data_IF_918098887802
#
_entry.id   IF_918098887802
#
_cell.length_a   1.000
_cell.length_b   1.000
_cell.length_c   1.000
_cell.angle_alpha   90.00
_cell.angle_beta   90.00
_cell.angle_gamma   90.00
#
_symmetry.space_group_name_H-M   'P 1'
#
loop_
_entity.id
_entity.type
_entity.pdbx_description
1 polymer ?
#
# COMPACT_ATOMS: atom_id res chain seq x y z
N UNK A 1 -1.10 36.45 -13.34
CA UNK A 1 -0.84 35.72 -11.97
C UNK A 1 -2.16 36.00 -11.58
N UNK A 2 -3.45 35.36 -11.52
CA UNK A 2 -4.71 35.87 -11.08
C UNK A 2 -5.49 34.20 -10.62
N UNK A 3 -4.71 33.39 -10.83
CA UNK A 3 -5.51 31.67 -11.05
C UNK A 3 -4.85 30.77 -9.67
N UNK A 4 -4.43 31.16 -8.51
CA UNK A 4 -3.70 30.35 -7.61
C UNK A 4 -4.72 31.33 -6.24
N UNK A 5 -4.80 32.36 -6.19
CA UNK A 5 -6.00 32.44 -5.21
C UNK A 5 -7.26 32.02 -5.38
N UNK A 6 -7.34 31.94 -6.35
CA UNK A 6 -9.08 31.26 -6.30
C UNK A 6 -9.28 30.03 -5.97
N UNK A 7 -8.49 29.31 -6.07
CA UNK A 7 -8.65 28.07 -5.72
C UNK A 7 -8.39 27.64 -4.16
N UNK A 8 -7.45 28.67 -3.71
CA UNK A 8 -7.35 28.72 -2.05
C UNK A 8 -8.41 28.88 -1.46
N UNK A 9 -9.28 30.15 -1.57
CA UNK A 9 -10.20 30.01 -1.27
C UNK A 9 -11.87 29.54 -1.33
N UNK A 10 -11.53 28.44 -2.68
CA UNK A 10 -12.38 27.33 -2.67
C UNK A 10 -12.32 26.15 -1.81
N UNK A 11 -10.99 25.90 -1.52
CA UNK A 11 -10.85 25.06 -0.41
C UNK A 11 -10.92 25.50 0.90
N UNK A 12 -11.02 26.57 0.95
CA UNK A 12 -11.31 26.97 2.31
C UNK A 12 -12.70 27.08 2.71
N UNK A 13 -13.75 27.35 1.82
CA UNK A 13 -15.09 27.38 1.93
C UNK A 13 -15.39 25.69 2.33
N UNK A 14 -14.94 24.82 1.73
CA UNK A 14 -14.71 23.58 2.08
C UNK A 14 -14.89 23.03 3.25
N UNK A 15 -13.76 23.44 4.06
CA UNK A 15 -13.36 23.14 5.05
C UNK A 15 -14.33 24.12 6.48
N UNK A 16 -15.09 25.16 6.31
CA UNK A 16 -15.59 25.87 7.02
C UNK A 16 -17.31 25.49 7.09
N UNK A 17 -17.80 24.30 6.25
CA UNK A 17 -19.24 23.63 6.33
C UNK A 17 -18.85 22.43 7.21
N UNK A 18 -17.59 21.95 7.58
CA UNK A 18 -18.14 20.86 8.67
C UNK A 18 -18.42 21.33 10.05
N UNK A 19 -19.00 21.49 10.24
CA UNK A 19 -19.05 21.99 11.43
C UNK A 19 -19.62 20.06 12.67
N UNK A 20 -18.65 19.92 13.67
CA UNK A 20 -18.51 19.02 14.66
C UNK A 20 -19.16 17.71 14.59
N UNK A 21 -18.80 17.02 13.88
CA UNK A 21 -19.21 15.48 14.15
C UNK A 21 -19.56 15.03 15.30
N UNK A 22 -20.74 15.20 15.89
CA UNK A 22 -21.09 14.60 16.69
C UNK A 22 -21.55 13.01 16.04
N UNK A 23 -21.02 11.77 17.26
CA UNK A 23 -21.60 11.05 17.08
C UNK A 23 -22.38 9.27 15.98
N UNK A 24 -21.37 9.26 15.53
CA UNK A 24 -22.17 8.04 14.27
C UNK A 24 -21.18 7.01 15.48
N UNK A 25 -22.40 5.85 16.03
CA UNK A 25 -21.92 4.80 16.95
C UNK A 25 -20.97 3.90 16.27
N UNK A 26 -20.34 2.91 16.80
CA UNK A 26 -19.97 2.40 16.24
C UNK A 26 -20.39 1.18 15.67
N UNK A 27 -20.35 0.51 14.02
CA UNK A 27 -21.10 -0.08 13.61
C UNK A 27 -21.16 -1.79 14.35
N UNK A 28 -22.20 -2.08 15.42
CA UNK A 28 -22.39 -3.39 15.77
C UNK A 28 -21.30 -4.04 15.23
N UNK A 29 -20.68 -4.79 15.01
CA UNK A 29 -20.04 -5.92 14.08
C UNK A 29 -21.47 -6.57 14.23
N UNK A 30 -21.90 -7.07 12.94
CA UNK A 30 -22.73 -8.48 13.03
C UNK A 30 -21.55 -9.76 13.39
N UNK A 31 -21.79 -10.07 14.46
CA UNK A 31 -21.20 -11.58 14.81
C UNK A 31 -21.56 -12.42 14.29
N UNK A 32 -20.98 -12.50 12.86
CA UNK A 32 -20.95 -13.82 12.35
C UNK A 32 -20.49 -14.94 12.58
N UNK A 33 -20.93 -15.98 13.46
CA UNK A 33 -20.66 -16.92 13.97
C UNK A 33 -19.81 -17.91 13.08
N UNK A 34 -18.62 -17.68 13.60
CA UNK A 34 -17.52 -18.74 13.14
C UNK A 34 -17.15 -18.62 11.31
N UNK A 35 -17.23 -16.69 11.17
CA UNK A 35 -16.72 -16.64 9.78
C UNK A 35 -15.69 -15.51 9.83
N UNK A 36 -14.34 -15.79 8.97
CA UNK A 36 -13.15 -15.46 9.06
C UNK A 36 -13.21 -14.11 8.71
N UNK A 37 -12.58 -12.99 9.36
CA UNK A 37 -12.32 -11.49 9.33
C UNK A 37 -11.76 -11.41 8.42
N UNK A 38 -12.16 -11.66 6.83
CA UNK A 38 -11.01 -10.71 5.47
C UNK A 38 -11.27 -9.47 5.32
N UNK A 39 -10.08 -8.49 4.76
CA UNK A 39 -9.67 -7.36 4.57
C UNK A 39 -8.88 -7.04 3.31
N UNK A 40 -9.36 -6.56 2.45
CA UNK A 40 -8.57 -5.84 1.07
C UNK A 40 -8.09 -4.28 1.30
N UNK A 41 -7.25 -3.92 1.91
CA UNK A 41 -6.74 -2.09 1.60
C UNK A 41 -6.20 -1.67 0.53
N UNK A 42 -5.70 -3.01 0.00
CA UNK A 42 -4.38 -2.42 -0.98
C UNK A 42 -5.46 -2.77 -2.71
N UNK A 43 -6.20 -1.93 -3.01
CA UNK A 43 -6.43 -2.25 -4.45
C UNK A 43 -6.42 -0.80 -5.41
N UNK A 44 -6.11 -0.92 -6.62
CA UNK A 44 -6.29 -0.03 -7.65
C UNK A 44 -7.20 0.57 -8.31
N UNK A 45 -7.89 1.41 -8.89
CA UNK A 45 -8.69 1.48 -9.97
C UNK A 45 -8.47 2.28 -11.31
N UNK A 46 -9.84 2.52 -11.77
CA UNK A 46 -9.57 3.42 -13.14
C UNK A 46 -8.96 4.83 -12.68
N UNK A 47 -9.17 5.25 -11.06
CA UNK A 47 -8.63 6.54 -10.98
C UNK A 47 -7.18 6.78 -10.98
N UNK A 48 -6.25 5.95 -11.12
CA UNK A 48 -4.91 5.68 -11.53
C UNK A 48 -4.74 4.46 -12.55
N UNK A 49 -4.08 3.42 -12.47
CA UNK A 49 -3.60 2.80 -13.31
C UNK A 49 -4.62 0.99 -13.63
N UNK A 50 -5.28 1.02 -12.33
CA UNK A 50 -6.31 -0.20 -12.16
C UNK A 50 -6.98 -0.04 -13.28
N UNK A 51 -7.61 -0.96 -13.57
CA UNK A 51 -8.52 -1.98 -15.08
C UNK A 51 -10.17 -1.93 -14.51
N UNK A 52 -10.28 -1.59 -13.39
CA UNK A 52 -11.96 -1.42 -12.55
C UNK A 52 -12.05 -0.41 -11.90
N UNK A 53 -13.98 -0.25 -12.21
CA UNK A 53 -14.05 0.49 -11.54
C UNK A 53 -14.40 0.36 -9.79
N UNK A 54 -14.01 1.63 -9.11
CA UNK A 54 -13.96 0.90 -7.47
C UNK A 54 -15.09 0.32 -7.04
N UNK A 55 -16.38 0.76 -7.59
CA UNK A 55 -17.84 -0.25 -7.28
C UNK A 55 -17.64 -1.90 -7.75
N UNK A 56 -17.06 -2.16 -9.24
CA UNK A 56 -16.48 -3.76 -9.38
C UNK A 56 -15.34 -4.04 -8.74
N UNK A 57 -14.45 -3.68 -7.77
CA UNK A 57 -13.55 -3.77 -7.18
C UNK A 57 -14.08 -3.92 -5.25
N UNK A 58 -15.20 -3.34 -5.03
CA UNK A 58 -15.72 -3.57 -4.17
C UNK A 58 -17.15 -4.37 -3.72
N UNK A 59 -17.19 -4.68 -5.25
CA UNK A 59 -18.67 -5.89 -5.60
C UNK A 59 -17.63 -7.33 -5.68
N UNK A 60 -16.25 -7.79 -6.00
CA UNK A 60 -15.68 -8.43 -6.21
C UNK A 60 -15.35 -8.50 -4.89
N UNK A 61 -14.59 -7.56 -4.11
CA UNK A 61 -14.30 -8.20 -1.92
C UNK A 61 -15.56 -8.66 -1.53
N UNK A 62 -16.74 -7.84 -2.00
CA UNK A 62 -18.25 -8.60 -1.13
C UNK A 62 -18.24 -10.11 -1.56
N UNK A 63 -18.22 -10.63 -2.67
CA UNK A 63 -18.47 -11.43 -3.19
C UNK A 63 -17.02 -12.72 -2.99
N UNK A 64 -16.37 -12.08 -2.50
CA UNK A 64 -15.38 -12.74 -1.86
C UNK A 64 -15.02 -13.09 -0.34
N UNK A 65 -16.39 -12.64 0.25
CA UNK A 65 -16.80 -12.86 1.69
C UNK A 65 -16.48 -11.89 1.90
N UNK A 66 -15.53 -10.58 1.81
CA UNK A 66 -14.66 -9.63 2.53
C UNK A 66 -15.48 -9.13 3.64
N UNK A 67 -15.45 -8.82 4.43
CA UNK A 67 -16.33 -7.93 5.76
C UNK A 67 -15.75 -6.19 5.55
N UNK A 68 -14.71 -6.35 5.10
CA UNK A 68 -14.49 -4.64 4.41
C UNK A 68 -13.39 -4.48 2.78
N UNK A 69 -13.71 -3.42 2.45
CA UNK A 69 -12.72 -3.33 1.09
C UNK A 69 -12.22 -1.77 1.27
N UNK A 70 -10.69 -1.34 0.65
CA UNK A 70 -10.04 -0.39 0.52
C UNK A 70 -10.34 -0.34 -1.02
N UNK A 71 -10.22 0.87 -1.26
CA UNK A 71 -9.38 1.08 -2.66
C UNK A 71 -8.64 2.55 -2.36
N UNK A 72 -7.30 1.96 -2.57
CA UNK A 72 -6.08 2.89 -2.74
C UNK A 72 -5.36 3.29 -3.94
N UNK A 73 -5.61 4.45 -4.65
CA UNK A 73 -5.27 5.39 -5.34
C UNK A 73 -3.73 5.27 -5.14
N UNK A 74 -2.84 5.30 -6.40
CA UNK A 74 -1.44 5.73 -6.44
C UNK A 74 -1.70 7.59 -5.87
N UNK A 75 -1.10 8.21 -5.18
CA UNK A 75 -0.84 9.45 -5.49
C UNK A 75 -0.55 9.98 -6.12
N UNK A 76 -0.59 11.70 -6.38
CA UNK A 76 0.14 12.20 -7.23
C UNK A 76 1.55 12.54 -7.30
N UNK A 77 1.93 12.54 -8.40
CA UNK A 77 3.69 12.97 -7.93
C UNK A 77 4.02 14.03 -8.50
N UNK A 78 4.48 14.94 -8.46
CA UNK A 78 5.33 16.11 -8.74
C UNK A 78 5.75 15.97 -10.39
N UNK A 79 5.97 15.13 -10.88
CA UNK A 79 6.83 15.38 -12.14
C UNK A 79 5.64 13.60 -12.95
N UNK A 80 5.50 13.61 -14.48
CA UNK A 80 4.65 13.12 -15.01
C UNK A 80 5.26 11.83 -14.75
N UNK A 81 3.93 10.58 -14.96
CA UNK A 81 4.29 9.57 -14.91
C UNK A 81 2.75 8.79 -15.58
N UNK A 82 3.31 7.40 -15.82
CA UNK A 82 1.99 6.86 -16.59
C UNK A 82 0.79 6.71 -15.62
N UNK A 83 1.11 6.22 -14.38
CA UNK A 83 0.41 5.26 -13.29
C UNK A 83 0.24 6.20 -12.37
N UNK A 84 0.53 7.19 -11.64
CA UNK A 84 -0.11 7.92 -10.49
C UNK A 84 -1.75 8.31 -11.04
N UNK A 85 -2.48 9.01 -9.85
CA UNK A 85 -3.42 9.21 -10.04
C UNK A 85 -2.97 10.95 -10.76
N UNK A 86 -3.90 11.50 -11.20
CA UNK A 86 -3.74 13.07 -11.69
C UNK A 86 -3.96 13.60 -10.25
N UNK A 87 -3.74 14.87 -10.13
CA UNK A 87 -4.14 15.46 -8.98
C UNK A 87 -5.83 16.17 -8.90
N UNK A 88 -5.84 16.11 -9.99
CA UNK A 88 -7.52 16.34 -10.55
C UNK A 88 -8.41 15.37 -10.52
N UNK A 89 -7.86 14.20 -10.59
CA UNK A 89 -8.70 12.85 -9.71
C UNK A 89 -9.10 12.38 -8.73
N UNK A 90 -8.47 13.53 -7.82
CA UNK A 90 -8.62 12.83 -6.43
C UNK A 90 -10.12 13.07 -5.85
N UNK A 91 -9.97 14.24 -6.30
CA UNK A 91 -11.62 14.85 -5.78
C UNK A 91 -12.74 14.25 -6.12
N UNK A 92 -13.30 14.11 -7.58
CA UNK A 92 -14.08 13.00 -8.08
C UNK A 92 -13.68 11.53 -7.32
N UNK A 93 -12.77 10.76 -7.20
CA UNK A 93 -12.43 9.91 -6.67
C UNK A 93 -12.79 9.48 -5.00
N UNK A 94 -12.56 10.61 -4.27
CA UNK A 94 -13.30 10.58 -2.99
C UNK A 94 -14.51 10.98 -2.90
N UNK A 95 -15.20 11.64 -4.20
CA UNK A 95 -16.73 11.72 -4.03
C UNK A 95 -17.22 10.22 -4.54
N UNK A 96 -16.97 9.59 -5.19
CA UNK A 96 -17.08 8.19 -5.82
C UNK A 96 -17.58 7.13 -4.18
N UNK A 97 -16.23 7.32 -3.68
CA UNK A 97 -15.96 6.27 -2.40
C UNK A 97 -16.88 6.30 -1.45
N UNK A 98 -17.58 8.36 -1.12
CA UNK A 98 -18.31 8.50 -0.15
C UNK A 98 -19.60 7.86 -1.15
N UNK A 99 -19.88 8.03 -2.28
CA UNK A 99 -21.60 7.55 -2.52
C UNK A 99 -21.05 6.00 -1.98
N UNK A 100 -19.96 5.51 -2.57
CA UNK A 100 -20.17 3.49 -2.52
C UNK A 100 -20.27 3.37 -1.22
N UNK A 101 -19.47 3.89 -0.44
CA UNK A 101 -19.74 3.98 1.25
C UNK A 101 -21.02 4.08 1.58
N UNK A 102 -22.38 4.96 1.26
CA UNK A 102 -23.61 4.99 1.59
C UNK A 102 -24.28 4.13 1.29
N UNK A 103 -23.72 3.34 -0.41
CA UNK A 103 -24.36 2.47 -0.97
C UNK A 103 -24.74 0.64 -0.87
N UNK A 104 -23.42 0.79 -0.37
CA UNK A 104 -22.53 -0.38 0.74
C UNK A 104 -23.27 -0.93 2.06
N UNK A 105 -23.32 0.59 2.38
CA UNK A 105 -23.81 0.20 4.48
C UNK A 105 -24.71 -0.94 4.58
N UNK A 106 -23.98 -1.32 5.77
CA UNK A 106 -24.32 -2.38 6.11
C UNK A 106 -23.94 -4.31 5.41
N UNK A 107 -23.24 -3.80 4.38
CA UNK A 107 -23.00 -5.47 3.67
C UNK A 107 -21.96 -5.22 3.55
N UNK A 108 -21.12 -4.60 3.44
CA UNK A 108 -19.15 -4.36 3.06
C UNK A 108 -18.69 -3.05 3.96
N UNK A 109 -18.10 -2.57 4.98
CA UNK A 109 -17.35 -1.32 5.16
C UNK A 109 -16.67 -1.06 3.56
N UNK A 110 -16.70 0.25 3.51
CA UNK A 110 -16.20 0.69 2.14
C UNK A 110 -14.92 2.01 2.65
N UNK A 111 -13.76 1.99 2.62
CA UNK A 111 -12.79 2.90 2.89
C UNK A 111 -12.03 3.64 1.34
N UNK A 112 -11.81 4.70 1.78
CA UNK A 112 -10.74 5.26 0.49
C UNK A 112 -9.60 5.78 1.52
N UNK A 113 -8.36 4.79 0.55
CA UNK A 113 -7.33 4.95 0.96
C UNK A 113 -6.10 5.56 -0.35
N UNK A 114 -4.81 5.81 0.04
CA UNK A 114 -4.08 6.41 -0.68
C UNK A 114 -2.85 5.46 -1.11
N UNK A 115 -2.30 5.29 -1.77
CA UNK A 115 -0.64 4.31 -1.84
C UNK A 115 -0.10 5.35 -2.07
N UNK A 116 0.64 6.47 -1.04
CA UNK A 116 1.10 7.78 -1.24
C UNK A 116 2.59 7.29 -1.18
N UNK A 117 3.32 7.44 -2.49
CA UNK A 117 5.22 7.37 -2.63
C UNK A 117 5.23 8.15 -1.58
N UNK A 118 6.82 8.42 -1.19
CA UNK A 118 7.63 8.72 -0.43
C UNK A 118 8.34 10.40 -1.37
N UNK A 119 8.46 10.22 -2.71
CA UNK A 119 8.49 11.37 -3.58
C UNK A 119 6.88 11.93 -3.48
N UNK A 120 6.11 11.66 -3.37
CA UNK A 120 4.61 12.83 -3.03
C UNK A 120 4.47 13.37 -1.96
N UNK A 121 3.80 14.86 -2.33
CA UNK A 121 3.68 15.97 -1.27
C UNK A 121 2.59 15.13 -0.54
N UNK A 122 3.11 15.53 1.10
CA UNK A 122 2.16 14.47 2.04
C UNK A 122 1.07 15.43 2.31
N UNK A 123 0.55 16.48 1.60
CA UNK A 123 -1.34 17.07 1.68
C UNK A 123 -1.97 16.03 0.95
N UNK A 124 -0.82 15.18 0.33
CA UNK A 124 -2.01 13.99 -0.37
C UNK A 124 -2.79 12.84 0.90
N UNK A 125 -1.84 12.74 2.12
CA UNK A 125 -2.70 12.34 3.09
C UNK A 125 -3.19 11.96 4.01
N UNK A 126 -3.76 13.80 4.00
CA UNK A 126 -4.83 14.29 5.05
C UNK A 126 -6.60 13.73 4.09
N UNK A 127 -6.93 13.84 2.71
CA UNK A 127 -7.93 13.15 2.25
C UNK A 127 -8.47 11.88 2.52
N UNK A 128 -7.95 11.19 3.04
CA UNK A 128 -8.00 10.03 3.16
C UNK A 128 -8.80 9.11 4.75
N UNK A 129 -8.95 7.84 4.26
CA UNK A 129 -9.20 6.83 5.57
C UNK A 129 -8.43 6.79 6.07
N UNK A 130 -7.63 6.17 5.26
CA UNK A 130 -5.96 5.66 5.61
C UNK A 130 -4.90 5.44 4.28
N UNK A 131 -4.12 5.32 4.73
CA UNK A 131 -2.62 5.29 3.84
C UNK A 131 -1.51 4.55 3.93
N UNK A 132 -1.04 3.89 2.82
CA UNK A 132 -0.07 2.97 2.72
C UNK A 132 1.30 3.83 1.94
N UNK A 133 1.85 3.48 2.94
CA UNK A 133 3.25 4.35 2.46
C UNK A 133 4.42 3.62 1.71
N UNK A 134 5.06 4.01 0.45
CA UNK A 134 5.37 3.00 -0.59
C UNK A 134 6.54 3.74 -0.98
N UNK A 135 7.35 2.45 -1.44
CA UNK A 135 8.92 3.42 -2.75
C UNK A 135 9.07 3.02 -3.49
N UNK A 136 8.38 3.61 -4.99
CA UNK A 136 8.97 2.87 -6.03
C UNK A 136 9.93 3.39 -6.94
N UNK A 137 10.29 4.42 -6.45
CA UNK A 137 11.94 5.15 -7.10
C UNK A 137 13.25 5.14 -6.70
N UNK A 138 13.90 5.06 -7.70
CA UNK A 138 15.40 5.11 -6.65
C UNK A 138 15.81 6.38 -7.45
N UNK A 139 16.05 6.91 -6.07
CA UNK A 139 16.44 9.13 -6.71
C UNK A 139 17.76 9.38 -7.02
N UNK A 140 18.58 8.42 -7.91
CA UNK A 140 19.53 8.24 -8.99
C UNK A 140 19.61 9.37 -9.65
N UNK A 141 20.48 10.63 -10.36
CA UNK A 141 21.10 11.54 -10.93
C UNK A 141 20.14 12.76 -10.41
N UNK A 142 19.70 13.86 -10.97
CA UNK A 142 19.30 15.05 -10.68
C UNK A 142 17.96 15.65 -10.99
N UNK A 143 17.16 14.56 -12.17
CA UNK A 143 16.03 14.92 -12.69
C UNK A 143 14.85 13.63 -11.91
N UNK A 144 14.03 14.29 -10.96
CA UNK A 144 12.93 13.27 -10.27
C UNK A 144 11.84 12.64 -11.43
N UNK A 145 11.91 12.88 -12.91
CA UNK A 145 10.94 12.56 -13.79
C UNK A 145 11.90 11.44 -14.43
N UNK A 146 13.08 11.53 -14.15
CA UNK A 146 13.88 10.19 -15.16
C UNK A 146 14.68 9.19 -13.94
N UNK A 147 14.15 9.28 -12.59
CA UNK A 147 14.00 8.16 -11.57
C UNK A 147 13.44 6.84 -12.32
N UNK A 148 14.61 5.70 -11.98
CA UNK A 148 14.21 4.27 -12.58
C UNK A 148 12.56 3.95 -11.45
N UNK A 149 12.46 3.18 -11.93
CA UNK A 149 11.10 2.38 -10.88
C UNK A 149 11.33 0.79 -10.70
N UNK A 150 11.92 0.73 -9.87
CA UNK A 150 12.45 -0.63 -9.60
C UNK A 150 11.20 -1.71 -9.54
N UNK A 151 10.25 -1.77 -10.19
CA UNK A 151 8.88 -3.19 -10.14
C UNK A 151 8.09 -2.43 -12.08
N UNK A 152 9.09 -1.86 -12.77
CA UNK A 152 8.40 -1.57 -13.84
C UNK A 152 8.81 -3.02 -14.65
N UNK A 153 9.99 -3.19 -15.01
CA UNK A 153 10.27 -4.46 -15.73
C UNK A 153 11.93 -5.05 -16.07
N UNK A 154 12.42 -6.49 -16.02
CA UNK A 154 13.51 -6.74 -15.70
C UNK A 154 14.21 -6.00 -16.32
N UNK A 155 14.00 -5.54 -18.07
CA UNK A 155 15.09 -4.77 -18.70
C UNK A 155 15.37 -3.53 -18.16
N UNK A 156 14.25 -2.62 -17.14
CA UNK A 156 14.16 -1.32 -16.52
C UNK A 156 15.08 -1.53 -15.07
N UNK A 157 15.26 -2.57 -14.63
CA UNK A 157 16.12 -2.87 -13.59
C UNK A 157 17.67 -3.31 -13.88
N UNK A 158 17.55 -4.11 -14.74
CA UNK A 158 19.39 -4.42 -15.23
C UNK A 158 19.68 -2.95 -16.04
N UNK A 159 18.69 -2.34 -16.79
CA UNK A 159 19.46 -0.78 -17.09
C UNK A 159 19.70 -0.30 -15.85
N UNK A 160 18.96 -0.17 -14.70
CA UNK A 160 19.72 1.10 -13.70
C UNK A 160 20.31 0.74 -13.39
N UNK A 161 20.55 -0.65 -12.47
CA UNK A 161 21.88 -1.51 -11.72
C UNK A 161 23.38 -1.10 -12.74
N UNK A 162 22.94 -1.28 -14.10
CA UNK A 162 24.31 -0.70 -14.87
C UNK A 162 24.71 0.32 -14.90
N UNK A 163 23.73 1.54 -15.37
CA UNK A 163 23.84 2.45 -15.65
C UNK A 163 24.25 3.49 -14.17
N UNK A 164 22.98 3.26 -13.09
CA UNK A 164 23.21 4.13 -11.86
C UNK A 164 24.05 3.33 -10.60
N UNK A 165 24.31 1.65 -10.51
CA UNK A 165 24.82 1.18 -9.73
C UNK A 165 26.27 0.83 -10.00
N UNK A 166 26.63 0.91 -11.52
CA UNK A 166 27.74 0.32 -11.74
C UNK A 166 27.83 -1.56 -11.63
N UNK A 167 26.76 -2.13 -11.49
CA UNK A 167 26.53 -3.36 -11.19
C UNK A 167 25.97 -3.92 -9.97
N UNK A 168 26.36 -3.02 -8.89
CA UNK A 168 26.19 -3.08 -7.10
C UNK A 168 25.01 -3.27 -6.90
N UNK A 169 24.37 -4.55 -7.22
CA UNK A 169 22.84 -4.84 -6.68
C UNK A 169 22.56 -4.43 -4.99
N UNK A 170 23.74 -4.89 -4.04
CA UNK A 170 23.59 -3.80 -2.85
C UNK A 170 23.32 -2.44 -2.78
N UNK A 171 24.37 -1.37 -3.32
CA UNK A 171 24.52 -0.43 -3.14
C UNK A 171 22.47 0.39 -3.68
N UNK A 172 22.10 -0.18 -4.63
CA UNK A 172 20.96 -0.05 -5.17
C UNK A 172 19.87 -0.96 -4.20
N UNK A 173 20.43 -1.89 -3.18
CA UNK A 173 19.13 -2.29 -2.15
C UNK A 173 19.25 -0.98 -1.21
N UNK A 174 20.36 -0.48 -0.97
CA UNK A 174 20.84 0.74 0.14
C UNK A 174 20.12 1.65 0.12
N UNK A 175 19.87 1.94 -1.14
CA UNK A 175 19.03 3.68 -2.09
C UNK A 175 17.53 3.19 -2.08
N UNK A 176 17.17 1.88 -1.92
CA UNK A 176 15.56 1.89 -1.94
C UNK A 176 14.62 2.02 -0.44
N UNK A 177 15.63 0.78 0.30
CA UNK A 177 15.60 0.84 1.27
C UNK A 177 15.90 2.24 2.77
N UNK A 178 16.43 3.04 1.54
CA UNK A 178 16.51 4.28 2.22
C UNK A 178 15.09 5.30 2.29
N UNK A 179 14.54 5.35 0.95
CA UNK A 179 13.51 5.93 0.53
C UNK A 179 12.66 5.06 1.53
N UNK A 180 12.40 3.64 1.65
CA UNK A 180 10.99 3.44 1.88
C UNK A 180 11.32 3.79 3.43
N UNK A 181 12.46 3.89 4.14
CA UNK A 181 12.40 4.09 5.61
C UNK A 181 11.81 5.73 5.42
N UNK A 182 11.77 6.42 5.12
CA UNK A 182 10.98 7.59 5.33
C UNK A 182 9.16 7.80 5.48
N UNK A 183 8.86 6.39 5.29
CA UNK A 183 7.73 6.31 5.71
C UNK A 183 7.39 6.52 7.01
N UNK A 184 8.55 6.12 7.97
CA UNK A 184 9.06 6.42 9.26
C UNK A 184 8.06 7.43 9.72
N UNK A 185 8.78 8.80 8.63
CA UNK A 185 8.55 10.32 9.31
C UNK A 185 7.20 10.35 8.96
N UNK A 186 6.58 10.03 8.25
CA UNK A 186 4.61 10.60 7.89
C UNK A 186 3.84 9.52 8.71
N UNK A 187 3.41 10.17 9.80
CA UNK A 187 2.49 9.30 11.16
C UNK A 187 1.08 9.16 10.19
N UNK A 188 0.35 9.98 8.84
CA UNK A 188 -0.91 9.35 8.26
C UNK A 188 -0.26 8.01 7.19
N UNK A 189 0.44 7.70 7.22
CA UNK A 189 0.83 6.64 6.31
C UNK A 189 1.58 5.54 7.47
N UNK A 190 -0.04 4.68 7.99
CA UNK A 190 -0.32 3.87 8.53
C UNK A 190 0.66 2.66 7.88
N UNK A 191 0.40 2.37 6.98
CA UNK A 191 0.92 0.31 6.43
C UNK A 191 2.05 0.98 5.60
N UNK A 192 3.04 0.28 5.59
CA UNK A 192 3.73 0.08 4.68
C UNK A 192 3.73 -1.19 3.77
N UNK A 193 3.77 -0.61 2.22
CA UNK A 193 3.39 -1.45 1.13
C UNK A 193 4.70 -2.11 0.81
N UNK A 194 4.29 -3.39 0.38
CA UNK A 194 5.19 -4.04 -0.74
C UNK A 194 7.27 -3.71 -0.07
N UNK A 195 7.14 -4.36 1.29
CA UNK A 195 8.73 -3.89 2.05
C UNK A 195 10.00 -4.06 0.81
N UNK A 196 9.62 -5.54 -0.11
CA UNK A 196 10.75 -5.66 -1.04
C UNK A 196 10.51 -5.30 -2.02
N UNK A 197 9.48 -4.55 -2.32
CA UNK A 197 9.54 -4.80 -3.86
C UNK A 197 10.36 -4.84 -4.82
N UNK A 198 11.63 -4.38 -4.83
CA UNK A 198 13.01 -4.20 -5.86
C UNK A 198 13.11 -5.57 -5.60
N UNK A 199 12.64 -6.78 -5.30
CA UNK A 199 12.45 -8.19 -5.56
C UNK A 199 11.71 -9.04 -6.26
N UNK A 200 10.69 -7.91 -7.40
CA UNK A 200 9.66 -8.01 -7.90
C UNK A 200 9.94 -9.49 -8.86
N UNK A 201 11.03 -9.39 -9.58
CA UNK A 201 11.62 -10.05 -10.71
C UNK A 201 12.16 -11.10 -10.29
N UNK A 202 13.09 -11.25 -8.89
CA UNK A 202 13.85 -11.93 -8.56
C UNK A 202 13.45 -13.73 -8.76
N UNK A 203 12.44 -14.31 -8.37
CA UNK A 203 12.30 -15.71 -8.84
C UNK A 203 12.70 -15.96 -9.79
N UNK A 204 12.80 -15.35 -10.87
CA UNK A 204 12.87 -15.56 -12.55
C UNK A 204 14.70 -14.86 -12.96
N UNK A 205 14.79 -13.32 -12.52
CA UNK A 205 16.01 -13.28 -13.16
C UNK A 205 17.74 -12.49 -12.09
N UNK A 206 17.33 -13.15 -10.29
CA UNK A 206 17.68 -13.03 -9.46
C UNK A 206 18.86 -11.52 -9.58
N UNK A 207 18.32 -10.79 -9.58
CA UNK A 207 18.93 -9.23 -9.62
C UNK A 207 19.30 -8.82 -8.27
N UNK A 208 19.10 -9.32 -7.15
CA UNK A 208 18.87 -9.40 -6.00
C UNK A 208 19.29 -10.14 -4.85
N UNK A 209 20.38 -9.98 -4.04
CA UNK A 209 20.29 -11.52 -3.59
C UNK A 209 20.74 -10.93 -1.98
N UNK A 210 19.31 -11.15 -1.40
CA UNK A 210 18.68 -11.10 0.23
C UNK A 210 19.35 -12.03 1.07
N UNK A 211 20.40 -12.65 0.51
CA UNK A 211 21.60 -13.26 1.55
C UNK A 211 22.79 -12.33 2.18
N UNK A 212 23.31 -11.26 0.72
CA UNK A 212 24.30 -10.45 1.05
C UNK A 212 23.65 -9.49 2.78
N UNK A 213 24.88 -9.20 3.04
CA UNK A 213 25.24 -8.56 4.69
C UNK A 213 24.51 -7.39 4.44
N UNK A 214 24.97 -6.41 3.28
CA UNK A 214 24.83 -5.44 3.31
C UNK A 214 23.53 -4.96 2.52
N UNK A 215 22.97 -6.00 1.92
CA UNK A 215 21.29 -6.00 1.68
C UNK A 215 20.42 -6.31 2.62
N UNK A 216 20.52 -7.05 3.88
CA UNK A 216 20.04 -7.34 5.14
C UNK A 216 20.38 -6.18 6.11
N UNK A 217 21.54 -5.55 6.19
CA UNK A 217 21.71 -4.24 7.21
C UNK A 217 21.05 -3.41 6.60
N UNK A 218 20.85 -3.20 5.29
CA UNK A 218 19.58 -1.69 4.82
C UNK A 218 18.32 -2.39 4.95
N UNK A 219 17.83 -3.71 5.12
CA UNK A 219 16.77 -3.91 4.92
C UNK A 219 16.05 -3.69 6.75
N UNK A 220 17.09 -4.70 7.75
CA UNK A 220 16.86 -4.29 8.94
C UNK A 220 16.96 -2.78 9.60
N UNK A 221 17.91 -1.54 8.95
CA UNK A 221 17.71 -0.09 9.62
C UNK A 221 16.91 0.12 9.14
N UNK A 222 15.64 0.21 7.90
CA UNK A 222 14.51 0.27 7.53
C UNK A 222 13.36 0.38 8.47
N UNK A 223 13.25 -1.32 8.51
CA UNK A 223 12.55 -2.25 9.81
C UNK A 223 12.28 -1.61 10.78
N UNK A 224 13.78 -1.42 11.23
CA UNK A 224 13.59 -0.68 12.81
C UNK A 224 12.97 0.46 13.02
N UNK A 225 13.53 1.54 11.78
CA UNK A 225 12.73 2.53 11.97
C UNK A 225 10.89 2.32 11.60
N UNK A 226 10.58 1.97 10.76
CA UNK A 226 9.38 1.55 10.99
C UNK A 226 8.80 0.89 11.72
N UNK A 227 8.97 -0.42 12.18
CA UNK A 227 8.35 -0.48 14.18
C UNK A 227 8.34 0.21 14.91
N UNK A 228 9.55 1.26 14.76
CA UNK A 228 9.31 1.43 16.24
C UNK A 228 8.76 3.13 15.99
N UNK A 229 8.17 3.50 14.26
CA UNK A 229 7.08 4.48 14.25
C UNK A 229 5.75 3.46 14.37
N UNK A 230 5.78 2.22 14.88
CA UNK A 230 4.34 1.80 15.22
C UNK A 230 3.23 0.99 13.56
N UNK A 231 4.19 1.36 12.62
CA UNK A 231 3.56 1.33 11.35
C UNK A 231 3.55 -0.24 11.15
N UNK A 232 2.35 -0.50 10.43
CA UNK A 232 1.52 -2.08 9.73
C UNK A 232 2.42 -2.59 8.56
N UNK A 233 3.19 -3.46 8.66
CA UNK A 233 3.44 -4.19 7.24
C UNK A 233 2.74 -4.81 6.54
N UNK A 234 2.73 -4.48 5.30
CA UNK A 234 2.12 -5.09 3.87
C UNK A 234 2.43 -6.72 3.75
N UNK A 235 1.46 -7.86 4.07
CA UNK A 235 1.73 -9.31 2.93
C UNK A 235 1.26 -8.77 1.67
N UNK A 236 1.63 -8.81 0.49
CA UNK A 236 1.18 -8.19 -0.32
C UNK A 236 1.06 -9.40 -1.52
N UNK A 237 0.37 -9.51 -2.12
CA UNK A 237 0.13 -10.75 -2.92
C UNK A 237 0.48 -10.48 -4.59
N UNK A 238 0.42 -8.66 -4.79
CA UNK A 238 0.16 -8.72 -6.35
C UNK A 238 0.64 -9.34 -6.85
N UNK A 239 1.70 -8.99 -6.39
CA UNK A 239 3.31 -9.54 -7.87
C UNK A 239 2.89 -11.27 -8.45
N UNK A 240 2.00 -11.79 -6.92
CA UNK A 240 1.73 -13.23 -7.73
C UNK A 240 0.47 -13.62 -8.44
N UNK A 241 -0.44 -12.56 -8.59
CA UNK A 241 -1.38 -12.14 -9.61
C UNK A 241 -1.08 -11.74 -10.60
N UNK A 242 0.15 -11.36 -10.95
CA UNK A 242 0.68 -10.37 -12.03
C UNK A 242 1.23 -11.70 -12.94
N UNK A 243 1.70 -13.12 -11.76
CA UNK A 243 2.47 -13.98 -12.57
C UNK A 243 4.47 -13.79 -12.50
N UNK A 244 4.60 -12.87 -11.17
CA UNK A 244 5.99 -12.68 -11.44
C UNK A 244 6.85 -13.47 -10.21
N UNK A 245 5.90 -13.44 -9.15
CA UNK A 245 6.13 -14.30 -8.24
C UNK A 245 5.14 -15.38 -7.08
N UNK A 246 5.70 -16.44 -6.64
CA UNK A 246 5.59 -17.41 -6.39
C UNK A 246 5.11 -17.11 -5.00
N UNK A 247 5.35 -15.87 -4.19
CA UNK A 247 5.16 -16.05 -2.64
C UNK A 247 5.04 -14.32 -2.98
N UNK A 248 4.22 -14.19 -1.15
CA UNK A 248 4.07 -12.56 -1.33
C UNK A 248 5.16 -11.86 -1.25
N UNK A 249 5.17 -10.34 -1.21
CA UNK A 249 6.17 -9.49 0.13
C UNK A 249 5.30 -9.38 1.05
N UNK A 250 6.67 -8.97 2.22
CA UNK A 250 8.35 -9.73 2.12
C UNK A 250 8.81 -10.59 1.82
N UNK A 251 9.43 -10.47 1.51
CA UNK A 251 10.02 -12.59 1.49
C UNK A 251 10.09 -12.71 3.03
N UNK A 252 10.14 -14.39 3.33
CA UNK A 252 10.02 -15.08 4.54
C UNK A 252 11.02 -14.52 5.58
N UNK A 253 12.43 -14.66 5.59
CA UNK A 253 13.26 -13.82 5.96
C UNK A 253 12.71 -12.46 6.53
N UNK A 254 12.37 -11.76 5.70
CA UNK A 254 11.87 -10.43 6.24
C UNK A 254 11.00 -11.08 7.13
N UNK A 255 9.66 -11.47 6.53
CA UNK A 255 8.62 -11.47 8.09
C UNK A 255 9.24 -12.40 8.86
N UNK A 256 10.17 -13.48 9.06
CA UNK A 256 10.54 -13.59 10.18
C UNK A 256 11.33 -12.60 11.46
N UNK A 257 11.70 -11.60 10.67
CA UNK A 257 12.45 -10.63 11.20
C UNK A 257 11.48 -9.66 11.92
N UNK A 258 10.49 -9.56 11.32
CA UNK A 258 9.11 -8.36 11.32
C UNK A 258 8.62 -9.30 12.73
N UNK A 259 8.87 -10.91 12.79
CA UNK A 259 7.87 -11.13 13.47
C UNK A 259 8.79 -11.16 15.18
N UNK A 260 10.40 -11.40 15.13
CA UNK A 260 11.03 -11.14 16.16
C UNK A 260 10.69 -9.87 16.94
N UNK A 261 10.34 -9.05 16.01
CA UNK A 261 10.25 -7.42 16.47
C UNK A 261 8.90 -7.03 16.66
N UNK A 262 7.55 -7.98 16.70
CA UNK A 262 6.64 -7.91 17.01
C UNK A 262 5.70 -7.07 16.24
N UNK A 263 6.03 -6.77 15.43
CA UNK A 263 6.08 -5.89 14.09
C UNK A 263 4.30 -6.28 13.62
N UNK A 264 3.35 -5.60 13.25
CA UNK A 264 2.04 -5.42 12.87
C UNK A 264 2.33 -5.82 11.35
N UNK A 265 1.33 -6.71 11.25
CA UNK A 265 0.82 -7.03 10.05
C UNK A 265 -0.62 -7.07 9.62
N UNK A 266 -0.52 -6.96 7.99
CA UNK A 266 -1.66 -6.87 7.25
C UNK A 266 -1.55 -7.83 5.71
N UNK A 267 -2.61 -8.44 5.45
CA UNK A 267 -2.66 -8.85 4.04
C UNK A 267 -3.57 -8.55 3.23
N UNK A 268 -2.86 -7.94 1.76
CA UNK A 268 -3.38 -7.16 0.90
C UNK A 268 -3.31 -8.12 -0.42
N UNK A 269 -3.46 -7.01 -1.39
CA UNK A 269 -4.15 -7.82 -2.76
C UNK A 269 -2.75 -6.81 -3.93
N UNK A 270 -3.05 -5.88 -3.96
CA UNK A 270 -2.53 -4.79 -4.79
C UNK A 270 -3.25 -4.86 -5.96
N UNK A 271 -4.18 -5.45 -5.95
CA UNK A 271 -5.00 -5.57 -6.96
C UNK A 271 -5.57 -4.88 -7.92
N UNK A 272 -4.84 -4.68 -9.39
CA UNK A 272 -5.69 -3.86 -10.40
C UNK A 272 -6.83 -4.28 -11.67
N UNK A 273 -7.21 -5.48 -10.95
CA UNK A 273 -8.41 -5.89 -11.44
C UNK A 273 -9.15 -6.63 -10.55
N UNK A 274 -10.88 -6.35 -10.45
CA UNK A 274 -11.72 -6.80 -9.50
C UNK A 274 -11.43 -8.47 -9.94
N UNK A 275 -10.95 -9.49 -10.55
CA UNK A 275 -11.04 -10.68 -10.52
C UNK A 275 -10.02 -11.35 -9.89
N UNK A 276 -8.90 -10.32 -9.18
CA UNK A 276 -8.12 -10.46 -8.56
C UNK A 276 -7.85 -10.17 -6.86
N UNK A 277 -8.89 -9.51 -6.18
CA UNK A 277 -8.68 -8.54 -5.13
C UNK A 277 -8.64 -9.76 -3.75
N UNK A 278 -8.45 -11.28 -4.13
CA UNK A 278 -8.46 -11.94 -3.08
C UNK A 278 -7.30 -12.95 -3.42
N UNK A 279 -6.74 -12.55 -4.43
CA UNK A 279 -5.68 -13.77 -5.02
C UNK A 279 -4.75 -14.00 -3.61
N UNK A 280 -4.17 -15.14 -3.60
CA UNK A 280 -3.21 -15.54 -3.02
C UNK A 280 -3.21 -15.36 -1.32
N UNK A 281 -4.34 -14.88 -0.82
CA UNK A 281 -4.77 -14.51 0.54
C UNK A 281 -4.49 -15.77 1.60
N UNK A 282 -5.26 -17.41 0.98
CA UNK A 282 -5.02 -18.56 1.94
C UNK A 282 -3.39 -18.80 2.19
N UNK A 283 -2.73 -18.21 1.12
CA UNK A 283 -1.51 -18.57 1.16
C UNK A 283 -0.79 -17.67 1.79
N UNK A 284 -0.70 -16.59 1.55
CA UNK A 284 -0.11 -15.47 2.48
C UNK A 284 -0.51 -15.92 4.00
N UNK A 285 -1.36 -16.17 4.30
CA UNK A 285 -2.51 -16.70 5.60
C UNK A 285 -1.33 -17.83 6.15
N UNK A 286 -1.29 -18.89 5.28
CA UNK A 286 -0.37 -19.84 5.90
C UNK A 286 1.10 -19.81 5.37
N UNK A 287 1.89 -18.77 5.00
CA UNK A 287 3.12 -18.06 5.48
C UNK A 287 3.32 -17.50 6.58
N UNK A 288 2.16 -16.36 6.86
CA UNK A 288 2.35 -15.72 8.14
C UNK A 288 1.97 -16.91 9.55
N UNK A 289 1.52 -17.76 9.27
CA UNK A 289 1.24 -18.69 10.67
C UNK A 289 2.82 -19.17 10.71
N UNK A 290 3.21 -20.23 9.30
CA UNK A 290 4.57 -20.62 9.06
C UNK A 290 5.74 -19.72 9.77
N UNK A 291 5.71 -18.33 10.11
CA UNK A 291 6.51 -17.02 10.44
C UNK A 291 6.32 -16.83 12.22
N UNK A 292 5.26 -17.61 12.33
CA UNK A 292 4.68 -17.73 13.93
C UNK A 292 4.30 -16.64 13.82
N UNK A 293 3.14 -15.90 13.13
CA UNK A 293 2.26 -14.95 14.01
C UNK A 293 0.85 -15.47 14.02
N UNK A 294 0.07 -15.27 15.17
CA UNK A 294 -1.17 -15.95 15.45
C UNK A 294 -2.12 -14.47 14.79
N UNK A 295 -1.48 -13.12 14.45
CA UNK A 295 -2.86 -11.90 15.02
C UNK A 295 -2.36 -11.44 13.77
N UNK A 296 -2.97 -10.87 12.83
CA UNK A 296 -3.28 -9.34 11.69
C UNK A 296 -3.73 -8.54 12.39
N UNK A 297 -3.58 -7.30 11.54
CA UNK A 297 -4.18 -6.00 11.56
C UNK A 297 -5.50 -5.72 10.57
N UNK A 298 -6.03 -5.10 11.15
CA UNK A 298 -7.01 -4.84 10.41
C UNK A 298 -7.53 -3.65 10.30
N UNK A 299 -8.19 -2.52 9.40
CA UNK A 299 -8.85 -1.02 9.48
C UNK A 299 -10.02 -1.15 10.14
N UNK A 300 -10.49 -0.50 10.87
CA UNK A 300 -11.60 -0.73 11.49
C UNK A 300 -12.75 0.50 10.83
N UNK A 301 -12.42 1.35 10.72
CA UNK A 301 -12.70 3.13 9.86
C UNK A 301 -11.84 4.23 10.83
N UNK A 302 -11.10 3.75 11.59
CA UNK A 302 -10.48 4.45 12.46
C UNK A 302 -8.80 4.47 13.37
N UNK A 303 -8.57 3.19 13.25
CA UNK A 303 -7.34 2.74 13.52
C UNK A 303 -7.02 1.42 13.12
N UNK A 304 -6.17 1.04 13.30
CA UNK A 304 -5.57 -0.59 13.12
C UNK A 304 -5.60 -1.57 14.48
N UNK A 305 -6.68 -2.58 14.35
CA UNK A 305 -6.98 -3.28 15.77
C UNK A 305 -6.60 -4.80 15.07
N UNK A 306 -6.04 -5.41 16.05
CA UNK A 306 -5.56 -6.81 16.14
C UNK A 306 -6.98 -7.76 15.87
N UNK A 307 -6.78 -8.75 14.59
CA UNK A 307 -7.33 -9.76 14.95
C UNK A 307 -6.82 -10.96 14.70
N UNK A 308 -7.81 -12.16 14.93
CA UNK A 308 -6.97 -13.49 15.28
C UNK A 308 -6.70 -13.94 13.98
N UNK A 309 -5.70 -14.29 13.37
CA UNK A 309 -5.32 -15.32 12.11
C UNK A 309 -6.39 -16.71 11.76
N UNK A 310 -6.75 -17.54 12.91
CA UNK A 310 -7.50 -18.48 12.84
C UNK A 310 -8.29 -18.18 14.09
N UNK A 311 -9.90 -18.50 13.80
CA UNK A 311 -10.90 -18.85 14.79
C UNK A 311 -11.66 -20.15 14.29
#
# INVERSE_FOLDING_TARGET
>A
MAGADELVQKLDVVLTVFGSRQGASPLKGREKEGGKEMQNLHAHSVFCDGKSTPEEMIRACLAAGMDSAGISIHSPLPFANGWAAKAENVAPFLAEMRRLKAAYAGRIAVYAGVEWDVLSDTKWLEPFDYAIGSAHFLPVGGDPAAYPTVDDSPETTCRFLAEAFDGDSDAAAECYFAQLRRVADAPRAQVVGHFDLLTKFDEKERFFDETSPRYRAAALNAMDALVSAGKVFEVNTGAISRGWRTTPYPSRWILEQLRRRNARVTISSDSHHAATVDCAFDDAQRLLEACGFEEIWAFDGRAFVKRRIKE
#
